data_IF_588793353617
#
_entry.id   IF_588793353617
#
_cell.length_a   1.000
_cell.length_b   1.000
_cell.length_c   1.000
_cell.angle_alpha   90.00
_cell.angle_beta   90.00
_cell.angle_gamma   90.00
#
_symmetry.space_group_name_H-M   'P 1'
#
loop_
_entity.id
_entity.type
_entity.pdbx_description
1 polymer ?
#
# COMPACT_ATOMS: atom_id res chain seq x y z
N UNK A 1 -16.44 -13.80 27.57
CA UNK A 1 -15.34 -13.50 27.76
C UNK A 1 -14.30 -13.45 26.15
N UNK A 2 -14.35 -12.30 25.73
CA UNK A 2 -13.69 -12.07 24.21
C UNK A 2 -12.20 -11.84 24.99
N UNK A 3 -11.56 -13.39 23.47
CA UNK A 3 -10.40 -13.50 23.32
C UNK A 3 -9.83 -12.17 22.89
N UNK A 4 -9.38 -11.43 23.20
CA UNK A 4 -8.61 -10.33 22.63
C UNK A 4 -7.42 -10.54 21.91
N UNK A 5 -7.61 -11.08 20.57
CA UNK A 5 -6.52 -11.39 19.53
C UNK A 5 -5.59 -9.82 19.45
N UNK A 6 -4.71 -9.92 20.08
CA UNK A 6 -3.56 -9.27 20.22
C UNK A 6 -2.72 -8.76 19.12
N UNK A 7 -2.95 -9.78 17.62
CA UNK A 7 -1.77 -9.45 16.74
C UNK A 7 -2.42 -8.33 16.22
N UNK A 8 -1.34 -7.20 15.83
CA UNK A 8 -1.36 -6.12 15.08
C UNK A 8 -1.82 -6.51 13.76
N UNK A 9 -2.89 -5.67 13.63
CA UNK A 9 -3.71 -5.60 12.24
C UNK A 9 -2.81 -5.63 11.16
N UNK A 10 -1.85 -6.51 10.46
CA UNK A 10 -0.52 -5.92 9.40
C UNK A 10 -1.59 -6.24 7.79
N UNK A 11 -1.38 -4.85 7.51
CA UNK A 11 -1.96 -4.64 5.75
C UNK A 11 -0.97 -4.52 4.75
N UNK A 12 -0.81 -5.10 3.88
CA UNK A 12 0.41 -4.59 2.54
C UNK A 12 -0.58 -3.92 1.59
N UNK A 13 -0.22 -2.87 1.30
CA UNK A 13 -0.73 -1.68 0.53
C UNK A 13 -0.09 -1.87 -1.29
N UNK A 14 -0.54 -2.98 -1.68
CA UNK A 14 -0.15 -3.56 -3.40
C UNK A 14 -0.87 -2.88 -4.16
N UNK A 15 -0.10 -2.74 -5.41
CA UNK A 15 -0.68 -2.26 -6.74
C UNK A 15 -0.79 -3.09 -7.63
N UNK A 16 -1.81 -3.28 -8.52
CA UNK A 16 -1.68 -3.38 -9.67
C UNK A 16 -0.83 -2.82 -10.69
N UNK A 17 -0.11 -2.13 -10.64
CA UNK A 17 0.73 -1.43 -11.09
C UNK A 17 1.71 -0.36 -10.66
N UNK A 18 2.77 0.22 -11.09
CA UNK A 18 3.41 1.60 -10.85
C UNK A 18 2.76 3.03 -10.57
N UNK A 19 2.34 3.44 -9.77
CA UNK A 19 1.88 5.31 -9.74
C UNK A 19 -0.10 5.12 -10.12
N UNK A 20 -0.58 3.92 -9.59
CA UNK A 20 -1.75 3.64 -8.72
C UNK A 20 -2.36 3.97 -8.00
N UNK A 21 -1.52 4.91 -7.07
CA UNK A 21 -2.24 5.36 -5.77
C UNK A 21 -2.01 5.07 -4.99
N UNK A 22 -1.06 3.98 -4.56
CA UNK A 22 -0.81 3.19 -3.08
C UNK A 22 -0.23 4.36 -1.91
N UNK A 23 0.32 4.93 -2.08
CA UNK A 23 1.45 6.11 -1.27
C UNK A 23 -0.07 6.73 -0.82
N UNK A 24 -1.26 7.49 -1.62
CA UNK A 24 -2.36 7.87 -1.28
C UNK A 24 -3.10 7.21 -0.71
N UNK A 25 -3.23 6.07 -0.82
CA UNK A 25 -4.28 4.84 -0.17
C UNK A 25 -3.83 4.64 1.88
N UNK A 26 -2.39 4.36 1.37
CA UNK A 26 -1.53 4.67 2.56
C UNK A 26 -1.67 5.59 3.40
N UNK A 27 -1.20 7.10 2.90
CA UNK A 27 -2.01 8.26 3.68
C UNK A 27 -3.54 8.01 4.43
N UNK A 28 -4.28 7.84 3.63
CA UNK A 28 -5.73 7.67 4.39
C UNK A 28 -5.91 6.60 5.13
N UNK A 29 -4.91 5.77 5.15
CA UNK A 29 -5.42 4.98 6.43
C UNK A 29 -4.52 4.78 7.33
N UNK A 30 -3.57 5.39 7.29
CA UNK A 30 -3.11 6.57 8.40
C UNK A 30 -3.67 7.64 9.23
N UNK A 31 -3.96 8.31 8.20
CA UNK A 31 -5.03 9.31 8.90
C UNK A 31 -6.23 9.16 9.53
N UNK A 32 -6.60 8.12 9.07
CA UNK A 32 -8.31 7.33 9.34
C UNK A 32 -8.11 7.19 10.70
N UNK A 33 -6.91 5.91 10.62
CA UNK A 33 -6.84 4.97 11.84
C UNK A 33 -6.36 6.31 13.21
N UNK A 34 -5.82 7.22 12.89
CA UNK A 34 -4.97 8.23 14.29
C UNK A 34 -6.89 9.25 14.07
N UNK A 35 -7.44 9.39 13.33
CA UNK A 35 -9.00 9.92 13.42
C UNK A 35 -9.80 9.25 14.52
N UNK A 36 -9.50 7.51 14.25
CA UNK A 36 -10.22 6.59 15.52
C UNK A 36 -9.71 6.37 16.89
N UNK A 37 -8.48 7.23 17.24
CA UNK A 37 -8.07 7.24 18.07
C UNK A 37 -7.13 5.80 18.57
N UNK A 38 -6.52 5.12 17.03
CA UNK A 38 -5.48 3.75 16.98
C UNK A 38 -4.32 4.50 17.09
N UNK A 39 -3.49 3.62 17.57
CA UNK A 39 -1.97 3.88 16.82
C UNK A 39 -1.16 2.81 16.03
N UNK A 40 -1.35 3.87 14.91
CA UNK A 40 -0.74 3.01 13.24
C UNK A 40 0.68 3.83 13.28
N UNK A 41 0.89 2.02 12.40
CA UNK A 41 2.37 2.89 11.63
C UNK A 41 2.56 2.63 10.35
N UNK A 42 3.31 3.19 9.66
CA UNK A 42 3.70 3.37 8.42
C UNK A 42 4.73 2.67 8.10
N UNK A 43 4.99 1.50 6.79
CA UNK A 43 6.52 1.16 6.44
C UNK A 43 6.41 1.26 5.16
N UNK A 44 7.41 1.76 4.61
CA UNK A 44 7.91 1.86 3.12
C UNK A 44 9.31 0.60 3.33
N UNK A 45 8.97 -0.72 3.08
CA UNK A 45 10.17 -1.34 3.40
C UNK A 45 11.16 -1.25 2.04
N UNK A 46 10.83 -0.88 1.00
CA UNK A 46 11.85 -0.30 -0.01
C UNK A 46 11.02 0.73 -1.22
N UNK A 47 12.09 1.51 -0.71
CA UNK A 47 11.84 3.00 -1.59
C UNK A 47 12.63 2.83 -2.63
N UNK A 48 12.43 3.49 -3.73
CA UNK A 48 13.32 3.47 -5.29
C UNK A 48 13.26 4.79 -5.94
N UNK A 49 13.70 5.28 -6.53
CA UNK A 49 13.51 6.48 -7.50
C UNK A 49 13.71 7.75 -6.55
N UNK A 50 14.49 7.78 -5.21
CA UNK A 50 15.18 9.01 -4.18
C UNK A 50 16.38 8.59 -3.94
N UNK A 51 16.91 9.80 -3.54
CA UNK A 51 18.74 9.83 -2.61
C UNK A 51 18.36 9.55 -1.25
N UNK A 52 17.00 9.38 -0.64
CA UNK A 52 16.91 8.87 0.73
C UNK A 52 15.32 9.09 1.36
N UNK A 53 15.29 8.47 2.60
CA UNK A 53 13.89 8.96 2.93
C UNK A 53 13.37 10.27 3.23
N UNK A 54 14.48 11.02 3.30
CA UNK A 54 14.18 12.52 3.41
C UNK A 54 13.70 13.43 1.86
N UNK A 55 13.85 12.30 0.93
CA UNK A 55 13.88 13.23 -0.44
C UNK A 55 12.39 13.54 -0.55
N UNK A 56 12.02 14.78 -2.14
CA UNK A 56 10.76 15.02 -1.59
C UNK A 56 9.93 14.06 -2.60
N UNK A 57 11.04 13.29 -3.11
CA UNK A 57 10.21 11.85 -3.79
C UNK A 57 10.03 10.44 -2.82
N UNK A 58 10.45 10.43 -2.11
CA UNK A 58 10.20 9.59 -1.02
C UNK A 58 8.74 9.43 -0.48
N UNK A 59 8.18 8.54 -0.56
CA UNK A 59 6.74 7.76 -0.11
C UNK A 59 6.54 8.42 1.22
N UNK A 60 7.85 7.69 1.89
CA UNK A 60 8.05 7.95 3.26
C UNK A 60 7.86 9.50 3.80
N UNK A 61 8.62 10.28 3.26
CA UNK A 61 8.65 11.52 3.54
C UNK A 61 6.96 12.30 3.73
N UNK A 62 6.71 11.67 2.50
CA UNK A 62 4.98 12.18 1.90
C UNK A 62 4.26 11.92 2.96
N UNK A 63 3.92 11.17 3.40
CA UNK A 63 3.30 10.46 4.69
C UNK A 63 3.81 11.14 5.87
N UNK A 64 4.94 11.27 6.42
CA UNK A 64 5.00 12.29 7.38
C UNK A 64 5.00 13.49 7.05
N UNK A 65 4.66 13.94 5.99
CA UNK A 65 4.48 15.92 5.88
C UNK A 65 2.68 15.98 5.78
N UNK A 66 1.96 14.87 5.53
CA UNK A 66 0.54 15.36 5.69
C UNK A 66 0.17 14.11 6.60
N UNK A 67 0.42 13.36 7.28
CA UNK A 67 0.05 12.69 8.78
C UNK A 67 0.26 13.95 9.64
N UNK A 68 -0.56 14.35 10.45
CA UNK A 68 -0.21 15.56 11.39
C UNK A 68 0.32 14.76 12.99
N UNK A 69 -0.08 13.99 12.88
CA UNK A 69 0.72 13.16 13.98
C UNK A 69 2.06 12.43 13.76
N UNK A 70 2.38 12.56 13.17
CA UNK A 70 4.07 12.33 12.25
C UNK A 70 4.68 13.51 12.04
N UNK A 71 4.15 14.71 12.21
CA UNK A 71 4.99 16.11 11.58
C UNK A 71 6.19 15.91 12.87
N UNK A 72 7.16 16.54 12.22
CA UNK A 72 8.24 16.42 12.85
C UNK A 72 9.13 15.25 13.55
N UNK A 73 8.76 14.18 13.30
CA UNK A 73 9.21 12.85 13.57
C UNK A 73 9.77 12.59 11.88
N UNK A 74 10.83 11.34 11.91
CA UNK A 74 11.92 11.38 10.58
C UNK A 74 11.32 9.99 10.19
N UNK A 75 11.17 10.66 8.83
CA UNK A 75 10.67 9.81 7.68
C UNK A 75 11.62 8.34 7.58
N UNK A 76 13.04 8.60 7.79
CA UNK A 76 13.79 7.64 8.36
C UNK A 76 13.41 5.83 9.06
N UNK A 77 12.47 6.49 9.74
CA UNK A 77 11.67 5.34 10.86
C UNK A 77 11.16 4.41 10.10
N UNK A 78 10.40 4.80 9.24
CA UNK A 78 9.47 3.89 7.79
C UNK A 78 10.68 3.18 6.70
N UNK A 79 11.66 3.22 6.55
CA UNK A 79 11.80 2.91 5.31
C UNK A 79 13.29 1.65 5.90
N UNK A 80 13.17 0.47 5.27
CA UNK A 80 14.88 -0.33 5.66
C UNK A 80 15.66 -0.38 4.06
N UNK A 81 15.46 -0.12 3.15
CA UNK A 81 16.46 -0.12 1.52
C UNK A 81 15.77 1.44 0.85
N UNK A 82 16.44 2.09 0.51
CA UNK A 82 16.49 3.20 -0.29
C UNK A 82 17.21 3.24 -1.40
N UNK A 83 16.65 3.10 -3.07
CA UNK A 83 17.81 3.05 -3.80
C UNK A 83 17.14 4.46 -5.27
N UNK A 84 18.39 5.37 -5.56
CA UNK A 84 18.48 6.70 -6.29
C UNK A 84 17.61 5.97 -7.78
N UNK A 85 17.94 5.21 -8.24
CA UNK A 85 17.25 4.83 -9.66
C UNK A 85 16.04 4.33 -9.65
N UNK A 86 14.83 4.93 -10.44
CA UNK A 86 13.24 4.34 -10.27
C UNK A 86 13.30 3.20 -11.17
N UNK A 87 13.22 1.97 -10.40
CA UNK A 87 14.12 1.01 -10.74
C UNK A 87 12.97 -0.24 -9.69
N UNK A 88 12.82 -1.62 -10.59
CA UNK A 88 12.43 -2.53 -9.44
C UNK A 88 13.54 -2.57 -8.49
N UNK A 89 12.92 -2.95 -7.25
CA UNK A 89 14.03 -2.99 -6.34
C UNK A 89 14.96 -4.31 -6.59
N UNK A 90 14.76 -4.89 -7.25
CA UNK A 90 15.96 -6.03 -7.01
C UNK A 90 17.49 -5.27 -8.54
N UNK A 91 16.49 -4.73 -9.40
CA UNK A 91 17.77 -3.78 -10.58
C UNK A 91 18.21 -2.71 -9.85
N UNK A 92 17.51 -1.71 -8.92
CA UNK A 92 17.90 -0.76 -8.14
C UNK A 92 19.02 -0.88 -7.16
N UNK A 93 18.57 -1.96 -6.55
CA UNK A 93 19.91 -2.88 -5.85
C UNK A 93 20.87 -3.25 -5.81
N UNK A 94 21.06 -3.70 -7.44
CA UNK A 94 22.39 -3.96 -8.44
C UNK A 94 22.82 -2.93 -8.39
N UNK A 95 21.99 -1.98 -9.26
CA UNK A 95 23.10 -0.49 -9.65
C UNK A 95 23.94 -0.21 -8.38
N UNK A 96 23.68 -0.32 -7.57
CA UNK A 96 24.36 0.20 -6.23
C UNK A 96 24.93 -0.92 -5.52
N UNK A 97 25.07 -1.85 -5.95
CA UNK A 97 26.12 -2.98 -5.38
C UNK A 97 25.64 -3.62 -4.14
N UNK A 98 24.24 -3.30 -3.87
CA UNK A 98 23.41 -3.84 -2.58
C UNK A 98 22.74 -4.82 -3.00
N UNK A 99 22.75 -6.28 -1.59
CA UNK A 99 22.00 -7.08 -1.88
C UNK A 99 20.67 -7.02 -1.02
N UNK A 100 19.70 -6.66 -1.56
CA UNK A 100 18.28 -7.04 -0.47
C UNK A 100 17.92 -8.16 -0.17
N UNK A 101 17.68 -8.26 1.63
CA UNK A 101 17.64 -9.68 2.46
C UNK A 101 16.21 -9.49 2.98
N UNK A 102 15.40 -10.48 2.32
CA UNK A 102 14.04 -10.90 3.26
C UNK A 102 14.07 -10.73 4.33
N UNK A 103 14.96 -11.01 4.81
CA UNK A 103 14.94 -11.66 6.26
C UNK A 103 15.60 -10.23 7.19
N UNK A 104 16.11 -9.45 6.55
CA UNK A 104 16.73 -7.89 7.22
C UNK A 104 15.42 -7.32 7.07
N UNK A 105 14.17 -7.52 5.96
CA UNK A 105 12.92 -6.34 5.99
C UNK A 105 12.41 -7.23 7.20
N UNK A 106 12.41 -8.56 7.17
CA UNK A 106 11.53 -8.88 8.61
C UNK A 106 11.87 -8.87 9.98
N UNK A 107 13.42 -8.65 10.41
CA UNK A 107 13.75 -8.54 11.13
C UNK A 107 13.54 -6.70 11.37
N UNK A 108 13.74 -6.02 10.70
CA UNK A 108 13.81 -4.45 10.63
C UNK A 108 11.85 -4.16 10.80
N UNK A 109 11.18 -5.35 10.60
CA UNK A 109 9.67 -4.94 10.77
C UNK A 109 8.95 -5.05 11.96
N UNK A 110 9.76 -6.60 12.35
CA UNK A 110 9.59 -6.49 14.02
C UNK A 110 10.02 -6.54 14.98
N UNK A 111 11.46 -5.81 15.22
CA UNK A 111 11.15 -4.71 15.42
C UNK A 111 10.97 -3.35 15.68
N UNK A 112 10.18 -2.98 14.89
CA UNK A 112 9.65 -1.39 14.91
C UNK A 112 8.34 -0.83 14.74
N UNK A 113 7.78 -2.32 15.03
CA UNK A 113 6.17 -2.53 15.32
C UNK A 113 5.58 -2.53 16.48
N UNK A 114 6.20 -2.96 17.46
CA UNK A 114 6.06 -2.52 18.37
C UNK A 114 4.32 -3.28 18.63
N UNK A 115 4.05 -2.15 19.82
CA UNK A 115 2.31 -2.35 19.76
C UNK A 115 1.60 -1.18 19.02
N UNK A 116 2.05 -1.07 18.18
CA UNK A 116 1.26 -0.25 16.90
C UNK A 116 0.15 -1.06 16.03
N UNK A 117 -1.04 -0.47 15.86
CA UNK A 117 -1.85 -1.29 15.38
C UNK A 117 -2.58 -0.37 14.55
N UNK A 118 -3.33 -0.36 13.51
CA UNK A 118 -2.99 -1.27 12.02
C UNK A 118 -1.49 -1.02 11.76
N UNK A 119 -0.90 -1.73 11.18
CA UNK A 119 0.03 -1.47 10.50
C UNK A 119 0.51 -1.61 9.17
N UNK A 120 0.56 -0.64 8.45
CA UNK A 120 0.36 -0.14 6.81
C UNK A 120 1.65 -0.36 6.65
N UNK A 121 1.67 -1.80 5.65
CA UNK A 121 2.77 -1.59 4.86
C UNK A 121 2.94 -1.89 3.73
N UNK A 122 3.72 -0.70 2.85
CA UNK A 122 3.66 -0.30 1.36
C UNK A 122 4.83 -0.92 0.82
N UNK A 123 4.39 -1.67 -0.46
CA UNK A 123 4.78 -2.63 -1.54
C UNK A 123 5.60 -1.56 -2.58
N UNK A 124 6.58 -1.96 -3.78
CA UNK A 124 7.13 -1.30 -4.34
C UNK A 124 6.61 -1.57 -5.91
N UNK A 125 5.90 -1.03 -6.83
CA UNK A 125 5.58 -1.54 -7.81
C UNK A 125 4.17 -2.58 -7.50
N UNK A 126 4.03 -3.76 -8.14
CA UNK A 126 2.98 -4.49 -8.23
C UNK A 126 3.64 -5.91 -7.46
N UNK A 127 2.17 -6.98 -7.60
CA UNK A 127 2.59 -8.03 -6.83
C UNK A 127 3.97 -8.97 -7.32
N UNK A 128 4.44 -9.15 -8.58
CA UNK A 128 5.04 -9.80 -9.24
C UNK A 128 6.53 -9.19 -9.64
N UNK A 129 6.56 -7.82 -9.01
CA UNK A 129 8.27 -7.16 -9.24
C UNK A 129 9.14 -7.90 -8.36
N UNK A 130 10.08 -7.80 -9.40
CA UNK A 130 11.19 -8.64 -8.18
C UNK A 130 12.14 -7.50 -7.46
N UNK A 131 12.47 -8.51 -6.23
CA UNK A 131 12.73 -8.01 -5.12
C UNK A 131 14.39 -8.77 -4.70
N UNK A 132 14.08 -9.79 -5.18
CA UNK A 132 15.55 -10.11 -5.61
C UNK A 132 15.80 -11.49 -6.75
N UNK A 133 16.39 -12.25 -6.88
CA UNK A 133 17.08 -13.04 -8.16
C UNK A 133 15.54 -13.59 -8.16
N UNK A 134 15.18 -14.29 -6.89
CA UNK A 134 14.34 -15.31 -6.60
C UNK A 134 12.91 -15.06 -5.71
N UNK A 135 12.95 -13.70 -5.31
CA UNK A 135 11.90 -13.34 -4.38
C UNK A 135 10.87 -12.07 -5.01
N UNK A 136 9.77 -12.19 -5.54
CA UNK A 136 8.89 -11.07 -6.26
C UNK A 136 7.89 -10.54 -4.87
N UNK A 137 7.45 -9.71 -5.07
CA UNK A 137 6.57 -8.46 -4.09
C UNK A 137 5.65 -9.13 -3.01
N UNK A 138 5.08 -9.55 -3.55
CA UNK A 138 4.18 -10.89 -3.42
C UNK A 138 4.69 -11.89 -2.16
N UNK A 139 5.73 -12.41 -2.43
CA UNK A 139 6.75 -12.77 -1.10
C UNK A 139 6.99 -12.58 -0.43
N UNK A 140 6.92 -11.07 -0.06
CA UNK A 140 7.07 -10.23 1.02
C UNK A 140 5.61 -10.31 1.85
N UNK A 141 4.54 -10.03 1.10
CA UNK A 141 3.07 -10.56 1.71
C UNK A 141 3.20 -11.60 2.49
N UNK A 142 3.66 -12.64 2.15
CA UNK A 142 3.54 -14.13 2.78
C UNK A 142 4.54 -13.98 3.91
N UNK A 143 5.69 -13.44 4.12
CA UNK A 143 7.10 -13.58 4.58
C UNK A 143 6.36 -12.60 5.91
N UNK A 144 5.77 -11.68 6.27
CA UNK A 144 5.46 -10.43 6.67
C UNK A 144 3.93 -11.02 7.17
N UNK A 145 3.12 -12.02 6.88
CA UNK A 145 1.68 -12.73 7.36
C UNK A 145 1.08 -11.45 7.41
N UNK A 146 0.90 -10.70 6.43
CA UNK A 146 0.22 -9.41 6.16
C UNK A 146 -1.28 -9.48 5.35
N UNK A 147 -2.29 -9.17 5.33
CA UNK A 147 -3.16 -9.04 4.77
C UNK A 147 -3.12 -7.93 3.12
N UNK A 148 -2.89 -8.49 2.28
CA UNK A 148 -3.15 -7.49 0.92
C UNK A 148 -3.98 -6.91 0.70
N UNK A 149 -3.89 -5.46 0.53
CA UNK A 149 -5.59 -4.50 0.20
C UNK A 149 -4.67 -4.15 -1.37
N UNK A 150 -5.20 -4.30 -2.50
CA UNK A 150 -5.01 -4.18 -4.49
C UNK A 150 -5.29 -3.23 -3.99
N UNK A 151 -4.83 -1.83 -4.38
CA UNK A 151 -4.82 -0.56 -5.21
C UNK A 151 -4.84 -0.91 -6.92
N UNK A 152 -5.70 0.26 -7.48
CA UNK A 152 -5.95 -0.30 -8.97
C UNK A 152 -6.16 1.36 -9.33
N UNK A 153 -5.90 1.42 -10.09
CA UNK A 153 -6.55 2.70 -11.28
C UNK A 153 -7.94 2.58 -11.29
N UNK A 154 -8.36 3.57 -11.23
CA UNK A 154 -10.00 3.89 -11.52
C UNK A 154 -10.33 3.69 -13.47
N UNK A 155 -9.21 4.10 -14.10
CA UNK A 155 -9.56 4.12 -15.78
C UNK A 155 -9.08 3.06 -16.30
N UNK A 156 -9.88 3.17 -17.79
CA UNK A 156 -9.90 2.17 -18.68
C UNK A 156 -8.08 0.83 -18.67
N UNK A 157 -8.71 -0.26 -18.41
CA UNK A 157 -7.84 -1.41 -18.50
C UNK A 157 -7.31 -2.00 -17.28
N UNK A 158 -8.10 -0.99 -16.17
CA UNK A 158 -8.30 -1.59 -14.83
C UNK A 158 -8.56 -3.12 -14.22
N UNK A 159 -9.61 -3.58 -14.98
CA UNK A 159 -10.38 -4.56 -14.79
C UNK A 159 -8.83 -5.54 -15.40
N UNK A 160 -8.65 -5.70 -16.16
CA UNK A 160 -7.59 -6.96 -16.58
C UNK A 160 -6.62 -6.78 -15.45
N UNK A 161 -5.67 -6.02 -15.42
CA UNK A 161 -4.70 -6.02 -14.05
C UNK A 161 -5.36 -6.19 -13.01
N UNK A 162 -6.44 -6.08 -12.49
CA UNK A 162 -6.74 -6.07 -11.32
C UNK A 162 -6.73 -7.33 -11.08
N UNK A 163 -7.96 -8.34 -12.31
CA UNK A 163 -8.15 -9.63 -11.58
C UNK A 163 -6.58 -10.75 -11.99
N UNK A 164 -5.95 -10.08 -13.27
CA UNK A 164 -4.16 -10.93 -13.06
C UNK A 164 -3.92 -10.74 -11.71
N UNK A 165 -3.66 -9.44 -11.26
CA UNK A 165 -2.81 -9.47 -9.81
C UNK A 165 -4.23 -10.32 -8.32
N UNK A 166 -5.44 -9.99 -8.87
CA UNK A 166 -6.28 -11.44 -7.56
C UNK A 166 -5.71 -12.92 -8.05
N UNK A 167 -5.72 -13.16 -9.21
CA UNK A 167 -5.67 -14.43 -9.72
C UNK A 167 -4.20 -14.76 -8.80
N UNK A 168 -3.23 -13.74 -8.96
CA UNK A 168 -1.60 -14.23 -8.59
C UNK A 168 -1.58 -14.14 -7.09
N UNK A 169 -2.44 -14.01 -6.34
CA UNK A 169 -2.56 -13.68 -5.04
C UNK A 169 -3.23 -15.03 -4.68
N UNK A 170 -4.37 -15.47 -5.42
CA UNK A 170 -4.98 -16.74 -5.40
C UNK A 170 -3.96 -18.19 -5.41
N UNK A 171 -3.28 -18.21 -6.69
CA UNK A 171 -2.36 -19.05 -6.92
C UNK A 171 -1.34 -19.55 -5.61
N UNK A 172 -1.65 -18.27 -4.68
CA UNK A 172 -0.20 -18.43 -3.09
C UNK A 172 -1.15 -18.58 -2.14
N UNK A 173 -2.46 -19.23 -2.47
CA UNK A 173 -3.77 -19.41 -1.10
C UNK A 173 -3.86 -17.68 -0.65
N UNK A 174 -3.54 -16.51 -0.85
CA UNK A 174 -4.25 -15.44 -0.41
C UNK A 174 -5.40 -14.63 -1.23
N UNK A 175 -6.00 -14.07 -0.19
CA UNK A 175 -7.15 -13.68 -0.84
C UNK A 175 -6.72 -11.72 -0.39
N UNK A 176 -7.47 -11.19 -1.17
CA UNK A 176 -7.21 -9.71 -0.80
C UNK A 176 -8.61 -9.28 0.39
N UNK A 177 -7.63 -8.62 1.24
CA UNK A 177 -8.72 -7.91 2.30
C UNK A 177 -9.99 -6.83 1.63
N UNK A 178 -9.44 -6.27 0.25
CA UNK A 178 -10.18 -5.76 -0.10
C UNK A 178 -9.43 -4.93 -1.46
N UNK A 179 -10.19 -4.35 -2.59
CA UNK A 179 -9.36 -3.29 -3.63
C UNK A 179 -10.35 -2.24 -3.58
N UNK A 180 -9.07 -1.00 -4.08
CA UNK A 180 -9.76 0.24 -3.47
C UNK A 180 -9.13 0.95 -5.52
N UNK A 181 -10.04 1.82 -6.25
CA UNK A 181 -9.97 2.39 -7.02
C UNK A 181 -9.18 3.79 -6.51
N UNK A 182 -8.27 3.62 -7.71
CA UNK A 182 -7.74 5.50 -7.43
C UNK A 182 -7.44 6.14 -8.33
N UNK A 183 -8.42 7.60 -8.64
CA UNK A 183 -8.63 8.66 -9.67
C UNK A 183 -7.64 9.21 -9.69
N UNK A 184 -6.32 8.82 -9.92
CA UNK A 184 -4.97 9.58 -10.36
C UNK A 184 -4.51 10.18 -11.59
N UNK A 185 -5.34 9.72 -12.55
CA UNK A 185 -5.21 9.97 -13.50
C UNK A 185 -5.39 11.49 -14.27
N UNK A 186 -4.16 11.86 -15.46
CA UNK A 186 -4.43 13.60 -15.47
C UNK A 186 -5.70 13.98 -15.79
N UNK A 187 -6.75 13.28 -16.41
CA UNK A 187 -7.85 13.94 -16.86
C UNK A 187 -8.76 13.14 -15.73
N UNK A 188 -9.99 13.44 -15.04
CA UNK A 188 -11.02 12.74 -14.34
C UNK A 188 -11.65 11.51 -15.15
N UNK A 189 -11.86 10.70 -14.38
CA UNK A 189 -12.07 9.55 -14.72
C UNK A 189 -13.65 9.53 -14.80
N UNK A 190 -14.52 9.01 -15.87
CA UNK A 190 -15.83 9.43 -15.88
C UNK A 190 -16.92 8.15 -14.86
N UNK A 191 -17.41 8.76 -14.03
CA UNK A 191 -18.23 7.98 -13.05
C UNK A 191 -18.83 7.04 -13.73
N UNK A 192 -19.54 6.32 -14.40
CA UNK A 192 -19.37 5.35 -15.43
C UNK A 192 -19.02 4.01 -15.49
N UNK A 193 -17.89 4.72 -16.27
CA UNK A 193 -16.57 4.32 -15.74
C UNK A 193 -16.10 3.33 -14.66
N UNK A 194 -16.61 3.94 -13.78
CA UNK A 194 -15.21 3.79 -12.41
C UNK A 194 -16.59 2.89 -11.93
N UNK A 195 -18.16 3.23 -12.01
CA UNK A 195 -19.07 2.02 -11.45
C UNK A 195 -18.91 0.76 -12.25
N UNK A 196 -18.54 1.02 -13.45
CA UNK A 196 -18.36 -0.25 -14.74
C UNK A 196 -17.40 -0.98 -13.98
N UNK A 197 -16.43 -0.39 -14.12
CA UNK A 197 -14.83 -1.57 -13.45
C UNK A 197 -15.20 -1.80 -12.01
N UNK A 198 -15.65 -1.26 -11.40
CA UNK A 198 -16.13 -1.65 -9.81
C UNK A 198 -16.40 -3.12 -10.14
N UNK A 199 -17.75 -3.18 -10.83
CA UNK A 199 -19.06 -4.29 -10.65
C UNK A 199 -18.34 -5.68 -11.18
N UNK A 200 -17.22 -5.35 -12.89
CA UNK A 200 -16.64 -5.92 -13.46
C UNK A 200 -15.71 -6.93 -12.16
N UNK A 201 -15.23 -5.93 -11.61
CA UNK A 201 -13.93 -6.61 -10.97
C UNK A 201 -14.63 -7.27 -9.48
N UNK A 202 -15.57 -6.49 -8.71
CA UNK A 202 -16.39 -7.52 -7.75
C UNK A 202 -16.84 -9.07 -8.50
N UNK A 203 -18.08 -9.14 -9.15
CA UNK A 203 -18.79 -10.04 -9.77
C UNK A 203 -18.13 -10.75 -10.39
N UNK A 204 -16.78 -10.54 -11.16
CA UNK A 204 -15.87 -12.04 -12.12
C UNK A 204 -15.12 -12.26 -10.75
N UNK A 205 -14.01 -11.50 -10.06
CA UNK A 205 -13.52 -12.00 -9.26
C UNK A 205 -13.92 -12.39 -7.81
N UNK A 206 -15.24 -12.15 -7.77
CA UNK A 206 -15.74 -12.60 -6.11
C UNK A 206 -14.96 -12.10 -4.75
N UNK A 207 -14.65 -10.58 -5.06
CA UNK A 207 -13.99 -9.59 -4.11
C UNK A 207 -14.72 -8.96 -3.90
N UNK A 208 -14.54 -8.10 -2.56
CA UNK A 208 -14.67 -6.56 -2.01
C UNK A 208 -13.86 -5.71 -2.70
N UNK A 209 -15.00 -4.96 -3.30
CA UNK A 209 -14.23 -3.88 -4.18
C UNK A 209 -15.22 -2.43 -2.84
N UNK A 210 -13.67 -1.94 -1.83
CA UNK A 210 -13.96 -1.07 -0.82
C UNK A 210 -14.45 0.49 -1.50
N UNK A 211 -14.28 0.88 -2.67
CA UNK A 211 -14.96 2.09 -3.32
C UNK A 211 -13.85 2.74 -4.29
N UNK A 212 -13.90 3.99 -4.47
CA UNK A 212 -12.84 4.52 -5.41
C UNK A 212 -12.53 6.11 -4.27
N UNK A 213 -11.12 6.24 -3.83
CA UNK A 213 -10.31 6.99 -4.03
C UNK A 213 -10.60 8.42 -4.78
N UNK A 214 -11.69 9.64 -5.22
CA UNK A 214 -11.27 10.62 -6.11
C UNK A 214 -10.10 11.14 -5.83
N UNK A 215 -10.20 12.08 -6.83
CA UNK A 215 -8.90 13.44 -6.56
C UNK A 215 -8.88 14.26 -5.37
N UNK A 216 -7.79 14.38 -4.50
CA UNK A 216 -7.37 15.08 -3.26
C UNK A 216 -6.21 16.14 -3.52
N UNK A 217 -6.95 17.33 -3.66
CA UNK A 217 -6.97 18.63 -3.35
C UNK A 217 -5.74 19.20 -2.87
N UNK A 218 -5.79 18.52 -1.18
CA UNK A 218 -5.18 18.70 0.01
C UNK A 218 -5.18 17.93 0.86
N UNK A 219 -3.92 16.86 0.79
CA UNK A 219 -3.24 15.74 1.56
C UNK A 219 -3.34 15.86 2.76
N UNK A 220 -3.54 17.06 3.51
CA UNK A 220 -2.65 17.10 5.33
C UNK A 220 -4.54 16.90 5.47
N UNK A 221 -5.40 17.63 4.78
CA UNK A 221 -6.80 17.85 5.08
C UNK A 221 -8.07 17.12 3.94
N UNK A 222 -7.59 15.90 3.82
CA UNK A 222 -8.61 15.41 2.36
C UNK A 222 -9.77 14.91 2.99
N UNK A 223 -10.71 16.14 1.80
CA UNK A 223 -12.44 15.89 1.74
C UNK A 223 -12.97 14.49 2.94
N UNK A 224 -14.19 14.46 3.50
CA UNK A 224 -14.28 12.99 4.30
C UNK A 224 -14.92 11.84 3.36
N UNK A 225 -15.55 12.52 2.29
CA UNK A 225 -15.65 11.14 1.20
C UNK A 225 -14.20 10.64 0.48
N UNK A 226 -12.99 10.97 1.11
CA UNK A 226 -11.73 10.36 0.63
C UNK A 226 -11.62 9.03 1.59
N UNK A 227 -12.47 8.79 3.21
CA UNK A 227 -11.97 8.04 4.01
C UNK A 227 -13.40 6.98 3.65
N UNK A 228 -14.21 6.84 2.64
CA UNK A 228 -15.43 5.89 2.75
C UNK A 228 -15.02 4.63 2.43
N UNK A 229 -13.47 4.30 1.25
CA UNK A 229 -13.28 3.12 0.97
C UNK A 229 -12.30 2.32 2.34
N UNK A 230 -11.66 3.56 2.62
CA UNK A 230 -11.05 3.21 4.12
C UNK A 230 -11.96 2.53 5.37
N UNK A 231 -12.71 3.42 5.42
CA UNK A 231 -14.06 2.64 6.31
C UNK A 231 -14.60 1.39 6.12
N UNK A 232 -14.41 0.99 4.76
CA UNK A 232 -15.32 0.09 4.36
C UNK A 232 -14.14 -1.00 4.37
N UNK A 233 -12.41 -0.76 4.24
CA UNK A 233 -11.54 -1.48 4.12
C UNK A 233 -11.83 -2.35 5.84
N UNK A 234 -11.93 -1.14 6.92
CA UNK A 234 -11.11 -1.18 8.04
C UNK A 234 -12.19 -1.50 9.09
N UNK A 235 -13.54 -1.47 8.86
CA UNK A 235 -14.36 -1.98 9.45
C UNK A 235 -15.71 -2.82 9.12
N UNK A 236 -15.09 -3.59 8.53
CA UNK A 236 -15.79 -4.67 8.06
C UNK A 236 -15.13 -5.90 9.24
N UNK A 237 -16.09 -6.40 10.12
CA UNK A 237 -16.16 -7.81 10.91
C UNK A 237 -15.91 -8.70 9.98
#
# INVERSE_FOLDING_TARGET
MQKSDSSARRLFVTGTDTGVGKTVLSLLLMQFSYKRGRNPFYMKLIQTGCAGPHDTESDARFIYEHVPALKGKDPGDSVVYCFKNPKAPYFAARDEGVVIDPQILKESFEQRIGRRSPVILEGAGGLLVPVTGDVLMIGLVELLGASPILVARASLGTINHTLLSIEALRTRGMEPAGVVLVDSGKTPTPHEMIRENMEAVASVAKVSVAGVVGRIRDFSNPDNGCYGPISNLLDRN
#
